data_IF_337873614830
#
_entry.id   IF_337873614830
#
_cell.length_a   1.000
_cell.length_b   1.000
_cell.length_c   1.000
_cell.angle_alpha   90.00
_cell.angle_beta   90.00
_cell.angle_gamma   90.00
#
_symmetry.space_group_name_H-M   'P 1'
#
loop_
_entity.id
_entity.type
_entity.pdbx_description
1 polymer ?
#
# COMPACT_ATOMS: atom_id res chain seq x y z
N UNK A 1 -8.84 -17.87 -12.09
CA UNK A 1 -8.60 -17.56 -14.35
C UNK A 1 -8.73 -16.04 -14.36
N UNK A 2 -9.28 -15.35 -13.27
CA UNK A 2 -8.99 -13.92 -13.09
C UNK A 2 -7.71 -13.19 -13.01
N UNK A 3 -6.68 -14.01 -12.24
CA UNK A 3 -5.33 -13.11 -11.37
C UNK A 3 -4.76 -12.84 -13.11
N UNK A 4 -4.95 -13.83 -14.14
CA UNK A 4 -3.74 -13.69 -15.24
C UNK A 4 -4.37 -12.61 -16.38
N UNK A 5 -5.47 -12.02 -16.26
CA UNK A 5 -6.21 -11.18 -16.82
C UNK A 5 -6.03 -10.07 -16.16
N UNK A 6 -6.11 -10.11 -15.22
CA UNK A 6 -5.40 -8.36 -14.17
C UNK A 6 -4.52 -8.26 -14.13
N UNK A 7 -3.41 -8.95 -14.22
CA UNK A 7 -1.91 -8.31 -14.45
C UNK A 7 -1.67 -8.19 -15.94
N UNK A 8 -2.54 -8.38 -16.96
CA UNK A 8 -2.34 -7.77 -18.00
C UNK A 8 -2.82 -6.34 -18.80
N UNK A 9 -4.52 -6.37 -18.01
CA UNK A 9 -5.00 -5.36 -18.22
C UNK A 9 -4.37 -3.87 -17.04
N UNK A 10 -4.66 -4.27 -15.57
CA UNK A 10 -4.48 -3.58 -14.89
C UNK A 10 -3.26 -3.73 -14.40
N UNK A 11 -2.57 -2.15 -14.33
CA UNK A 11 -1.24 -1.89 -13.30
C UNK A 11 -1.04 -2.11 -12.16
N UNK A 12 -0.30 -2.94 -11.65
CA UNK A 12 -0.10 -3.18 -10.37
C UNK A 12 1.67 -2.56 -9.72
N UNK A 13 1.73 -2.41 -8.67
CA UNK A 13 3.17 -1.84 -8.01
C UNK A 13 3.68 -3.04 -8.24
N UNK A 14 3.40 -4.44 -7.88
CA UNK A 14 3.77 -5.57 -8.25
C UNK A 14 3.19 -6.66 -8.78
N UNK A 15 4.22 -7.24 -9.70
CA UNK A 15 3.00 -8.43 -10.46
C UNK A 15 3.76 -9.83 -9.94
N UNK A 16 2.91 -11.12 -9.95
CA UNK A 16 3.50 -11.98 -9.36
C UNK A 16 3.87 -13.19 -10.97
N UNK A 17 4.78 -13.64 -11.09
CA UNK A 17 5.27 -14.30 -12.32
C UNK A 17 3.65 -15.33 -11.98
N UNK A 18 3.30 -15.50 -13.11
CA UNK A 18 2.39 -16.86 -12.97
C UNK A 18 2.84 -18.16 -13.20
N UNK A 19 4.03 -18.42 -13.41
CA UNK A 19 4.74 -19.62 -13.42
C UNK A 19 5.61 -20.41 -11.92
N UNK A 20 5.78 -19.08 -11.46
CA UNK A 20 6.72 -19.88 -10.12
C UNK A 20 6.21 -18.51 -8.74
N UNK A 21 5.30 -17.98 -9.14
CA UNK A 21 4.76 -17.15 -8.22
C UNK A 21 5.44 -16.53 -7.43
N UNK A 22 6.72 -16.01 -7.69
CA UNK A 22 7.61 -15.16 -7.37
C UNK A 22 7.26 -13.75 -7.95
N UNK A 23 7.17 -12.67 -6.88
CA UNK A 23 6.85 -11.30 -7.30
C UNK A 23 7.97 -10.12 -7.12
N UNK A 24 7.77 -9.59 -8.65
CA UNK A 24 8.64 -8.87 -9.40
C UNK A 24 7.94 -7.24 -9.66
N UNK A 25 8.60 -6.12 -9.32
CA UNK A 25 8.21 -4.83 -9.73
C UNK A 25 7.81 -4.43 -10.51
N UNK A 26 6.54 -4.09 -10.73
CA UNK A 26 5.84 -3.70 -12.49
C UNK A 26 5.92 -1.78 -12.49
N UNK A 27 5.46 -1.33 -11.68
CA UNK A 27 5.30 -0.07 -11.57
C UNK A 27 6.01 0.28 -11.06
N UNK A 28 7.13 0.18 -9.79
CA UNK A 28 7.90 0.71 -8.65
C UNK A 28 9.42 0.69 -9.68
N UNK A 29 10.42 1.51 -9.09
CA UNK A 29 11.62 1.75 -9.69
C UNK A 29 12.46 0.65 -8.88
N UNK A 30 12.13 0.91 -7.33
CA UNK A 30 12.96 0.37 -6.73
C UNK A 30 12.04 0.30 -4.89
N UNK A 31 12.16 -0.87 -3.95
CA UNK A 31 11.71 -0.93 -2.52
C UNK A 31 12.61 -1.06 -1.77
N UNK A 32 12.16 -0.87 -0.61
CA UNK A 32 13.38 -1.66 0.23
C UNK A 32 12.19 -2.30 1.47
N UNK A 33 12.20 -2.95 2.29
CA UNK A 33 11.58 -4.00 3.45
C UNK A 33 12.62 -3.56 4.19
N UNK A 34 12.28 -2.94 5.12
CA UNK A 34 12.42 -3.33 6.95
C UNK A 34 11.76 -3.87 7.51
N UNK A 35 12.11 -4.99 8.44
CA UNK A 35 11.24 -5.69 9.44
C UNK A 35 12.13 -6.08 10.74
N UNK A 36 11.82 -6.55 11.53
CA UNK A 36 11.79 -6.76 13.04
C UNK A 36 12.66 -7.64 13.06
N UNK A 37 13.74 -7.48 13.71
CA UNK A 37 14.83 -8.73 14.19
C UNK A 37 13.97 -10.12 15.01
N UNK A 38 14.05 -10.89 14.25
CA UNK A 38 13.73 -12.50 14.54
C UNK A 38 12.48 -12.90 14.02
N UNK A 39 12.26 -11.93 12.94
CA UNK A 39 11.29 -12.91 12.03
C UNK A 39 11.69 -13.53 11.02
N UNK A 40 10.93 -14.74 10.82
CA UNK A 40 11.72 -15.41 9.92
C UNK A 40 11.16 -15.01 8.47
N UNK A 41 11.68 -13.88 8.04
CA UNK A 41 11.63 -12.97 6.74
C UNK A 41 12.67 -13.41 5.79
N UNK A 42 13.11 -14.10 4.57
CA UNK A 42 14.03 -14.23 3.61
C UNK A 42 13.44 -13.75 2.03
N UNK A 43 14.88 -13.17 1.49
CA UNK A 43 14.56 -12.44 0.37
C UNK A 43 14.73 -13.66 -0.47
N UNK A 44 14.14 -13.78 -1.97
CA UNK A 44 14.09 -14.48 -2.48
C UNK A 44 14.60 -14.17 -4.17
N UNK A 45 14.82 -13.03 -4.25
CA UNK A 45 15.20 -11.82 -5.41
C UNK A 45 15.92 -11.34 -4.91
N UNK A 46 16.62 -10.39 -5.57
CA UNK A 46 17.92 -9.62 -5.51
C UNK A 46 17.72 -8.05 -5.99
N UNK A 47 16.41 -7.60 -6.36
CA UNK A 47 15.77 -6.70 -6.76
C UNK A 47 15.02 -5.96 -5.01
N UNK A 48 14.99 -6.45 -4.41
CA UNK A 48 14.83 -5.94 -3.16
C UNK A 48 15.49 -5.44 -2.09
N UNK A 49 16.37 -3.98 -1.36
CA UNK A 49 16.72 -4.07 -0.19
C UNK A 49 16.32 -4.15 0.26
N UNK A 50 16.56 -5.21 1.46
CA UNK A 50 16.26 -5.85 2.79
C UNK A 50 17.09 -5.12 4.26
N UNK A 51 16.15 -4.96 5.24
CA UNK A 51 16.89 -4.48 6.02
C UNK A 51 16.03 -4.95 7.64
N UNK A 52 17.17 -4.87 8.64
CA UNK A 52 16.60 -5.63 9.96
C UNK A 52 16.34 -4.08 10.99
N UNK A 53 15.32 -4.31 11.71
CA UNK A 53 15.63 -3.10 13.01
C UNK A 53 14.96 -3.88 14.36
N UNK A 54 15.23 -3.72 15.26
CA UNK A 54 14.71 -4.16 16.94
C UNK A 54 13.58 -3.31 16.98
N UNK A 55 12.99 -2.82 16.21
CA UNK A 55 11.82 -1.53 16.64
C UNK A 55 11.76 -0.76 15.78
N UNK A 56 9.86 -1.12 14.66
CA UNK A 56 9.69 0.22 13.99
C UNK A 56 8.89 0.99 14.14
N UNK A 57 9.05 2.17 14.52
CA UNK A 57 7.96 3.53 15.02
C UNK A 57 7.38 4.01 13.77
N UNK A 58 6.21 3.62 13.98
CA UNK A 58 5.29 4.43 12.57
C UNK A 58 5.58 5.95 13.37
N UNK A 59 5.54 6.75 11.97
CA UNK A 59 5.71 8.04 12.38
C UNK A 59 4.20 9.10 12.58
N UNK A 60 4.22 9.72 13.15
CA UNK A 60 2.46 10.81 13.77
C UNK A 60 1.88 11.41 12.58
N UNK A 61 2.54 11.43 11.69
CA UNK A 61 2.00 11.50 10.22
C UNK A 61 1.10 10.52 9.45
N UNK A 62 1.22 9.84 9.26
CA UNK A 62 0.81 8.31 8.68
C UNK A 62 -0.13 8.21 9.10
N UNK A 63 -1.08 7.31 7.79
CA UNK A 63 -2.57 7.47 7.61
C UNK A 63 -3.21 5.89 8.07
N UNK A 64 -3.50 6.05 9.32
CA UNK A 64 -4.14 4.94 9.62
C UNK A 64 -5.74 4.40 9.85
N UNK A 65 -6.37 5.55 9.30
CA UNK A 65 -8.03 5.45 9.27
C UNK A 65 -8.35 6.55 8.19
N UNK A 66 -9.66 6.44 7.97
CA UNK A 66 -10.50 7.46 7.13
C UNK A 66 -11.93 8.05 8.09
N UNK A 67 -11.62 9.02 8.44
CA UNK A 67 -13.53 9.96 8.68
C UNK A 67 -14.16 10.21 7.45
N UNK A 68 -15.24 9.24 7.31
CA UNK A 68 -15.72 9.54 6.25
C UNK A 68 -17.16 10.86 6.30
N UNK A 69 -16.88 11.02 7.77
CA UNK A 69 -18.41 11.96 8.21
C UNK A 69 -17.54 13.63 8.02
N UNK A 70 -16.02 13.46 8.48
CA UNK A 70 -15.06 14.34 8.73
C UNK A 70 -14.63 14.80 7.31
N UNK A 71 -14.45 13.83 6.18
CA UNK A 71 -13.80 13.63 4.83
C UNK A 71 -12.23 13.94 5.26
N UNK A 72 -11.67 13.37 6.26
CA UNK A 72 -10.14 13.79 6.83
C UNK A 72 -9.40 11.96 6.96
N UNK A 73 -8.44 12.25 6.66
CA UNK A 73 -7.08 11.01 7.33
C UNK A 73 -7.70 11.30 9.09
N UNK A 74 -7.34 9.92 9.46
CA UNK A 74 -7.12 9.99 10.66
C UNK A 74 -5.61 9.48 11.02
N UNK A 75 -4.79 10.00 11.35
CA UNK A 75 -3.25 10.09 11.40
C UNK A 75 -2.77 9.04 12.83
N UNK A 76 -1.51 8.44 12.87
CA UNK A 76 -0.98 7.46 13.97
C UNK A 76 -1.14 9.12 15.19
N UNK A 77 -0.60 9.97 15.43
CA UNK A 77 -0.96 11.04 16.44
C UNK A 77 -2.10 11.50 16.83
N UNK A 78 -2.99 11.00 16.41
CA UNK A 78 -4.48 11.54 16.52
C UNK A 78 -5.08 10.42 17.10
N UNK A 79 -4.73 8.92 16.43
CA UNK A 79 -5.63 8.03 17.26
C UNK A 79 -4.75 7.30 18.07
N UNK A 80 -3.29 7.56 18.47
CA UNK A 80 -2.38 6.49 19.54
C UNK A 80 -1.37 7.60 19.90
N UNK A 81 -2.14 8.29 20.56
CA UNK A 81 -1.19 9.69 21.20
C UNK A 81 0.35 9.16 22.08
N UNK A 82 0.47 7.58 22.50
CA UNK A 82 1.33 6.72 22.86
C UNK A 82 2.44 6.36 22.14
N UNK A 83 1.73 6.89 20.64
CA UNK A 83 2.87 5.79 19.57
C UNK A 83 2.23 4.36 19.01
N UNK A 84 3.04 4.42 18.13
CA UNK A 84 2.58 3.01 16.99
C UNK A 84 3.97 1.85 17.09
N UNK A 85 4.31 1.20 16.60
CA UNK A 85 5.11 0.09 16.17
C UNK A 85 4.22 -0.99 15.14
N UNK A 86 5.21 -0.97 14.21
CA UNK A 86 5.06 -2.28 13.48
C UNK A 86 6.28 -3.53 13.54
N UNK A 87 5.27 -4.16 12.77
CA UNK A 87 6.88 -5.68 12.28
C UNK A 87 7.00 -5.14 11.12
N UNK A 88 6.62 -4.99 10.05
CA UNK A 88 7.30 -4.26 9.08
C UNK A 88 7.15 -2.87 8.59
N UNK A 89 7.87 -2.76 8.03
CA UNK A 89 7.85 -1.12 6.98
C UNK A 89 8.51 -1.80 5.78
N UNK A 90 7.98 -1.26 4.39
CA UNK A 90 7.90 -0.96 3.07
C UNK A 90 8.15 0.24 2.85
N UNK A 91 8.75 0.37 1.50
CA UNK A 91 8.91 1.62 1.00
C UNK A 91 9.06 1.45 -0.62
N UNK A 92 7.92 2.38 -0.85
CA UNK A 92 7.69 1.91 -2.50
C UNK A 92 8.25 3.04 -3.65
N UNK A 93 9.35 3.24 -3.99
CA UNK A 93 9.93 4.28 -4.69
C UNK A 93 9.43 4.06 -6.44
N UNK A 94 8.37 5.17 -6.87
CA UNK A 94 7.79 4.76 -8.18
C UNK A 94 8.97 5.86 -9.49
N UNK A 95 9.52 5.57 -10.22
CA UNK A 95 9.92 6.38 -11.54
C UNK A 95 9.58 7.99 -11.39
N UNK A 96 10.49 8.66 -11.61
CA UNK A 96 10.69 9.88 -11.78
C UNK A 96 9.94 10.40 -12.75
N UNK A 97 9.41 9.95 -13.76
CA UNK A 97 8.61 10.16 -15.12
C UNK A 97 7.31 9.55 -14.74
N UNK A 98 6.71 9.23 -13.51
CA UNK A 98 5.38 8.19 -13.72
C UNK A 98 4.46 9.03 -14.08
N UNK A 99 4.19 10.23 -13.28
CA UNK A 99 3.11 11.31 -13.81
C UNK A 99 2.89 12.08 -15.03
N UNK A 100 4.33 11.88 -16.36
CA UNK A 100 4.31 12.33 -17.38
C UNK A 100 4.08 10.96 -18.43
N UNK A 101 4.24 9.66 -17.96
CA UNK A 101 4.76 8.65 -19.04
C UNK A 101 3.02 7.68 -18.22
N UNK A 102 2.80 7.50 -17.68
CA UNK A 102 1.33 7.07 -17.64
C UNK A 102 0.12 7.65 -16.95
N UNK A 103 -0.71 6.95 -18.34
CA UNK A 103 -1.62 7.84 -18.46
C UNK A 103 -3.34 6.46 -18.18
N UNK A 104 -3.83 7.30 -17.38
CA UNK A 104 -5.42 6.27 -17.66
C UNK A 104 -5.80 6.02 -18.93
N UNK A 105 -6.83 5.24 -19.14
CA UNK A 105 -7.23 4.67 -20.38
C UNK A 105 -7.75 5.87 -21.86
N UNK A 106 -8.62 6.78 -21.03
CA UNK A 106 -8.64 7.38 -21.59
C UNK A 106 -7.91 8.95 -22.29
N UNK A 107 -6.57 8.67 -21.66
CA UNK A 107 -5.76 9.56 -22.03
C UNK A 107 -5.40 10.42 -20.79
N UNK A 108 -6.07 10.43 -19.86
CA UNK A 108 -5.55 11.64 -18.94
C UNK A 108 -4.33 11.00 -18.04
N UNK A 109 -3.33 11.53 -17.57
CA UNK A 109 -2.52 11.67 -16.77
C UNK A 109 -3.05 11.13 -15.44
N UNK A 110 -2.29 10.23 -14.65
CA UNK A 110 -2.32 9.46 -13.17
C UNK A 110 -1.67 11.07 -12.25
N UNK A 111 -2.22 11.07 -11.45
CA UNK A 111 -1.62 12.06 -10.56
C UNK A 111 -1.53 11.46 -9.23
N UNK A 112 -0.84 11.98 -7.91
CA UNK A 112 -0.69 11.59 -6.62
C UNK A 112 -2.15 11.45 -6.14
N UNK A 113 -3.40 12.27 -6.39
CA UNK A 113 -4.71 12.05 -6.02
C UNK A 113 -5.55 10.94 -6.09
N UNK A 114 -4.69 10.08 -6.99
CA UNK A 114 -5.16 8.83 -7.49
C UNK A 114 -4.99 7.31 -6.48
N UNK A 115 -3.21 7.98 -5.77
CA UNK A 115 -2.92 7.12 -5.10
C UNK A 115 -3.73 7.29 -3.86
N UNK A 116 -4.09 8.88 -3.39
CA UNK A 116 -4.69 8.59 -2.30
C UNK A 116 -6.47 8.68 -1.97
N UNK A 117 -7.04 8.75 -3.35
CA UNK A 117 -7.87 8.14 -3.76
C UNK A 117 -8.30 6.55 -3.36
N UNK A 118 -7.47 5.55 -3.76
CA UNK A 118 -6.98 4.34 -3.68
C UNK A 118 -7.27 4.23 -2.16
N UNK A 119 -6.57 4.81 -1.48
CA UNK A 119 -6.12 4.33 -0.18
C UNK A 119 -7.87 4.80 0.73
N UNK A 120 -8.63 6.08 0.34
CA UNK A 120 -9.55 6.06 0.71
C UNK A 120 -10.59 5.01 0.23
N UNK A 121 -11.02 4.53 -1.09
CA UNK A 121 -11.44 3.80 -1.78
C UNK A 121 -11.95 1.86 -0.77
N UNK A 122 -10.12 1.87 -0.05
CA UNK A 122 -10.16 0.83 0.42
C UNK A 122 -10.58 1.18 1.81
N UNK A 123 -10.92 2.00 2.26
CA UNK A 123 -11.46 2.11 3.75
C UNK A 123 -13.10 2.47 3.62
N UNK A 124 -13.47 3.75 2.76
CA UNK A 124 -14.67 4.23 3.06
C UNK A 124 -16.06 3.34 3.33
N UNK A 125 -15.64 1.96 2.10
CA UNK A 125 -16.89 1.17 2.36
C UNK A 125 -17.14 0.54 3.78
N UNK A 126 -16.52 0.35 4.57
CA UNK A 126 -16.66 0.13 6.17
C UNK A 126 -16.79 1.03 6.92
N UNK A 127 -17.11 2.40 6.27
CA UNK A 127 -17.33 3.04 7.47
C UNK A 127 -18.93 3.22 7.31
N UNK A 128 -20.38 3.54 8.58
CA UNK A 128 -21.11 3.70 8.44
C UNK A 128 -21.94 4.76 7.78
N UNK A 129 -20.91 5.75 8.35
CA UNK A 129 -21.17 7.77 7.54
C UNK A 129 -21.21 7.79 6.21
N UNK A 130 -20.46 6.91 5.39
CA UNK A 130 -20.20 6.45 4.04
C UNK A 130 -21.79 6.36 2.87
N UNK A 131 -21.78 7.39 2.11
CA UNK A 131 -22.47 6.78 1.16
C UNK A 131 -22.48 5.59 0.19
N UNK A 132 -21.03 5.39 0.63
CA UNK A 132 -20.68 4.08 -0.13
C UNK A 132 -20.37 2.58 0.76
N UNK A 133 -21.14 2.86 1.97
CA UNK A 133 -21.13 2.12 3.00
C UNK A 133 -21.61 0.53 2.58
N UNK A 134 -20.62 -0.73 2.70
CA UNK A 134 -21.27 -1.43 2.74
C UNK A 134 -21.05 -2.64 3.72
N UNK A 135 -21.87 -3.24 4.25
CA UNK A 135 -21.70 -4.09 5.57
C UNK A 135 -21.02 -5.45 5.07
N UNK A 136 -21.16 -6.02 4.21
CA UNK A 136 -20.67 -7.28 3.19
C UNK A 136 -19.11 -6.80 2.87
N UNK A 137 -18.63 -5.73 3.41
CA UNK A 137 -17.35 -5.24 2.87
C UNK A 137 -16.11 -4.99 4.42
N UNK A 138 -17.38 -4.31 5.27
CA UNK A 138 -16.65 -3.54 6.53
C UNK A 138 -16.44 -4.61 7.53
N UNK A 139 -16.70 -6.07 7.74
CA UNK A 139 -16.06 -6.94 8.25
C UNK A 139 -14.49 -7.14 7.67
N UNK A 140 -14.46 -7.47 6.75
CA UNK A 140 -13.54 -8.00 6.15
C UNK A 140 -12.35 -6.72 5.95
N UNK A 141 -12.63 -5.35 5.98
CA UNK A 141 -12.03 -4.31 5.93
C UNK A 141 -11.77 -3.84 7.12
N UNK A 142 -12.42 -4.14 8.45
CA UNK A 142 -11.85 -3.74 9.75
C UNK A 142 -10.87 -5.02 9.97
N UNK A 143 -11.04 -6.16 9.66
CA UNK A 143 -10.28 -6.92 10.03
C UNK A 143 -8.81 -6.73 9.68
N UNK A 144 -8.71 -6.20 8.41
CA UNK A 144 -7.31 -5.61 7.64
C UNK A 144 -6.86 -4.38 8.62
N UNK A 145 -7.73 -3.37 8.67
CA UNK A 145 -7.36 -2.53 9.94
C UNK A 145 -6.87 -2.56 11.05
N UNK A 146 -6.59 -4.25 11.48
CA UNK A 146 -5.95 -4.36 13.18
C UNK A 146 -4.99 -4.66 12.80
N UNK A 147 -4.11 -5.46 11.32
CA UNK A 147 -2.78 -5.15 11.49
C UNK A 147 -2.09 -4.35 10.82
N UNK A 148 -3.14 -3.38 10.23
CA UNK A 148 -2.35 -2.33 8.98
C UNK A 148 -2.17 -1.24 10.29
N UNK A 149 -0.98 -0.86 9.88
CA UNK A 149 -0.19 0.05 10.81
C UNK A 149 -0.34 1.61 9.97
N UNK A 150 -0.09 1.74 8.74
CA UNK A 150 0.00 3.34 8.44
C UNK A 150 0.43 3.26 7.01
N UNK A 151 -0.18 4.26 6.18
CA UNK A 151 0.31 4.83 5.43
C UNK A 151 1.00 6.21 5.25
N UNK A 152 2.41 6.37 4.83
CA UNK A 152 2.40 7.50 4.39
C UNK A 152 2.98 8.17 3.07
N UNK A 153 3.11 9.42 2.66
CA UNK A 153 3.83 9.68 1.52
C UNK A 153 4.66 10.36 2.10
N UNK A 154 5.99 10.01 1.56
CA UNK A 154 7.31 10.77 1.89
C UNK A 154 7.87 11.71 0.82
N UNK A 155 7.56 11.88 -0.48
CA UNK A 155 7.72 12.51 -1.57
C UNK A 155 6.93 12.17 -2.41
N UNK A 156 6.73 12.95 -3.37
CA UNK A 156 5.55 13.35 -4.32
C UNK A 156 6.78 13.10 -6.02
N UNK A 157 8.15 13.70 -5.64
CA UNK A 157 8.90 13.82 -6.51
C UNK A 157 10.21 13.21 -6.55
N UNK A 158 10.86 11.85 -6.81
CA UNK A 158 9.75 10.92 -7.19
C UNK A 158 8.62 10.40 -5.82
N UNK A 159 7.55 9.96 -6.90
CA UNK A 159 6.72 9.63 -5.37
C UNK A 159 7.20 8.35 -4.67
N UNK A 160 6.98 8.36 -3.56
CA UNK A 160 7.56 7.59 -2.76
C UNK A 160 6.47 7.83 -1.34
N UNK A 161 6.28 6.00 -1.39
CA UNK A 161 5.55 5.40 -0.41
C UNK A 161 5.80 4.62 0.83
N UNK A 162 5.61 5.13 2.43
CA UNK A 162 5.80 3.78 2.92
C UNK A 162 4.30 3.38 3.30
N UNK A 163 4.93 1.91 3.94
CA UNK A 163 3.53 1.24 4.14
C UNK A 163 4.25 0.73 5.70
N UNK A 164 3.14 0.63 6.71
CA UNK A 164 3.83 0.01 7.74
C UNK A 164 2.06 -0.87 8.50
N UNK A 165 2.96 -2.21 8.58
CA UNK A 165 1.76 -3.46 8.98
C UNK A 165 2.66 -4.62 10.01
N UNK A 166 1.64 -4.98 10.69
CA UNK A 166 2.09 -6.06 11.73
C UNK A 166 1.82 -8.00 10.90
N UNK A 167 1.12 -7.57 10.06
CA UNK A 167 1.23 -9.12 8.84
C UNK A 167 1.93 -9.07 8.27
N UNK A 168 3.20 -9.86 8.04
CA UNK A 168 4.16 -10.24 6.84
C UNK A 168 3.88 -11.74 6.78
N UNK A 169 4.82 -11.83 5.51
CA UNK A 169 5.27 -13.39 4.66
C UNK A 169 6.41 -13.11 5.09
N UNK A 170 6.59 -14.86 4.95
CA UNK A 170 8.64 -15.21 4.77
C UNK A 170 9.14 -14.95 3.63
N UNK A 171 8.62 -14.75 2.82
CA UNK A 171 9.16 -14.16 1.47
C UNK A 171 8.93 -12.75 1.65
N UNK A 172 10.09 -12.35 1.51
CA UNK A 172 10.45 -10.91 1.49
C UNK A 172 9.49 -9.96 0.73
N UNK A 173 9.54 -10.44 -0.83
CA UNK A 173 9.41 -9.55 -1.94
C UNK A 173 7.54 -9.23 -1.41
N UNK A 174 6.69 -10.24 -1.22
CA UNK A 174 5.50 -10.48 -0.55
C UNK A 174 4.96 -9.52 0.38
N UNK A 175 5.89 -8.89 0.95
CA UNK A 175 5.82 -7.71 2.16
C UNK A 175 5.71 -6.22 1.69
N UNK A 176 5.93 -6.33 0.33
CA UNK A 176 5.94 -4.95 0.00
C UNK A 176 4.77 -4.27 -0.53
N UNK A 177 4.01 -3.47 0.16
CA UNK A 177 2.83 -3.10 -0.28
C UNK A 177 2.43 -1.66 -1.18
N UNK A 178 2.85 -1.98 -2.17
CA UNK A 178 2.17 -0.56 -3.00
C UNK A 178 1.24 0.10 -3.27
N UNK A 179 0.71 1.04 -2.85
CA UNK A 179 -0.13 1.86 -3.20
C UNK A 179 -0.61 1.83 -4.79
N UNK A 180 -1.66 1.55 -5.14
CA UNK A 180 -1.55 1.84 -6.43
C UNK A 180 -2.92 2.51 -7.22
N UNK A 181 -3.40 3.31 -7.95
CA UNK A 181 -4.58 3.58 -8.30
C UNK A 181 -5.36 2.38 -8.52
N UNK A 182 -6.22 2.65 -8.12
CA UNK A 182 -7.79 1.45 -8.12
C UNK A 182 -7.87 1.64 -9.85
N UNK A 183 -7.84 0.69 -10.54
CA UNK A 183 -8.74 1.10 -11.85
C UNK A 183 -10.26 0.85 -11.59
N UNK A 184 -10.87 2.03 -11.75
CA UNK A 184 -12.72 2.05 -11.49
C UNK A 184 -12.40 1.18 -12.70
N UNK A 185 -13.53 0.07 -12.54
CA UNK A 185 -13.78 -0.87 -14.02
C UNK A 185 -14.48 -0.16 -14.93
N UNK A 186 -13.04 -0.15 -15.87
CA UNK A 186 -13.35 0.50 -17.18
C UNK A 186 -13.90 1.93 -17.40
N UNK A 187 -13.19 2.94 -16.27
CA UNK A 187 -13.42 4.37 -17.20
C UNK A 187 -13.08 4.44 -18.35
#
# INVERSE_FOLDING_TARGET
>A
TSMGTSNFIGGGGLMADPYTGLAYPQRIARAELTYKTGLPITPTLDWLTVNQADQITVPEDAWVDWDAAAQKFITVGEKFPDGLTANIKSVSVYPDDLFETVKWHDGSPISVADFVMSFIQGIDPAKPESPLYDASLALSIDAGLVSFKGYRIVSTDPLTIEAYNDTYNADAELNILPLWPLSPFGL
#
